data_IF_501289220785
#
_entry.id   IF_501289220785
#
_cell.length_a   1.000
_cell.length_b   1.000
_cell.length_c   1.000
_cell.angle_alpha   90.00
_cell.angle_beta   90.00
_cell.angle_gamma   90.00
#
_symmetry.space_group_name_H-M   'P 1'
#
loop_
_entity.id
_entity.type
_entity.pdbx_description
1 polymer ?
#
# COMPACT_ATOMS: atom_id res chain seq x y z
N UNK A 1 -10.62 -11.42 -8.21
CA UNK A 1 -11.73 -10.70 -7.22
C UNK A 1 -10.22 -10.22 -6.59
N UNK A 2 -10.49 -8.89 -5.91
CA UNK A 2 -9.75 -8.56 -4.73
C UNK A 2 -10.57 -8.51 -3.02
N UNK A 3 -11.39 -8.98 -3.31
CA UNK A 3 -12.17 -9.90 -2.20
C UNK A 3 -11.59 -10.54 -1.51
N UNK A 4 -10.70 -11.36 -2.20
CA UNK A 4 -9.93 -12.17 -2.06
C UNK A 4 -8.85 -12.38 -0.54
N UNK A 5 -9.31 -13.02 0.05
CA UNK A 5 -8.79 -13.11 1.88
C UNK A 5 -7.62 -13.73 1.53
N UNK A 6 -6.90 -12.81 2.34
CA UNK A 6 -5.58 -13.13 2.60
C UNK A 6 -4.73 -13.10 3.90
N UNK A 7 -4.11 -14.18 4.37
CA UNK A 7 -3.92 -14.26 5.56
C UNK A 7 -3.02 -15.80 5.77
N UNK A 8 -2.22 -16.11 6.96
CA UNK A 8 -1.73 -17.24 7.32
C UNK A 8 -1.94 -18.46 6.52
N UNK A 9 -3.50 -18.96 6.52
CA UNK A 9 -4.03 -19.53 6.06
C UNK A 9 -3.79 -19.91 4.26
N UNK A 10 -4.07 -18.93 3.91
CA UNK A 10 -4.51 -18.96 2.26
C UNK A 10 -3.17 -17.33 2.02
N UNK A 11 -1.93 -17.68 1.78
CA UNK A 11 -1.02 -17.06 1.86
C UNK A 11 -0.73 -16.72 -0.02
N UNK A 12 -0.37 -15.68 -0.29
CA UNK A 12 -0.31 -15.26 -2.10
C UNK A 12 1.04 -16.00 -2.58
N UNK A 13 0.93 -16.36 -3.57
CA UNK A 13 2.50 -17.32 -4.29
C UNK A 13 3.33 -16.31 -4.19
N UNK A 14 4.45 -16.69 -4.16
CA UNK A 14 5.51 -15.84 -4.53
C UNK A 14 5.45 -14.61 -5.76
N UNK A 15 5.29 -15.55 -6.76
CA UNK A 15 4.88 -14.41 -8.07
C UNK A 15 3.98 -14.26 -8.31
N UNK A 16 2.84 -14.17 -7.64
CA UNK A 16 1.36 -13.22 -7.71
C UNK A 16 1.54 -11.94 -7.73
N UNK A 17 1.42 -11.13 -9.13
CA UNK A 17 1.33 -9.53 -8.86
C UNK A 17 -0.20 -9.56 -9.87
N UNK A 18 -0.77 -8.15 -8.75
CA UNK A 18 -1.54 -8.27 -9.16
C UNK A 18 -2.18 -7.52 -10.73
N UNK A 19 -3.11 -7.58 -11.37
CA UNK A 19 -3.48 -7.39 -13.02
C UNK A 19 -3.14 -5.89 -13.14
N UNK A 20 -4.03 -5.28 -12.22
CA UNK A 20 -4.48 -3.74 -12.65
C UNK A 20 -3.97 -2.54 -11.68
N UNK A 21 -2.47 -3.08 -10.98
CA UNK A 21 -1.62 -2.32 -10.38
C UNK A 21 -1.48 -0.61 -11.29
N UNK A 22 -1.79 0.31 -10.82
CA UNK A 22 -1.69 1.76 -11.17
C UNK A 22 -1.06 3.03 -9.85
N UNK A 23 -0.44 3.97 -11.22
CA UNK A 23 0.06 4.56 -10.18
C UNK A 23 -0.62 5.78 -10.53
N UNK A 24 -1.55 6.52 -9.64
CA UNK A 24 -2.77 8.00 -10.31
C UNK A 24 -2.18 9.47 -9.92
N UNK A 25 -0.59 8.80 -9.46
CA UNK A 25 -0.48 10.74 -9.12
C UNK A 25 -0.57 11.45 -7.84
N UNK A 26 -1.23 10.32 -7.09
CA UNK A 26 -0.98 10.78 -5.54
C UNK A 26 0.03 11.22 -5.19
N UNK A 27 0.04 12.12 -3.57
CA UNK A 27 1.17 12.73 -3.27
C UNK A 27 1.74 11.37 -2.44
N UNK A 28 3.00 10.59 -2.83
CA UNK A 28 3.63 9.52 -1.80
C UNK A 28 4.72 10.42 -1.01
N UNK A 29 5.70 9.64 -0.39
CA UNK A 29 7.06 9.74 0.15
C UNK A 29 7.72 9.15 -0.84
N UNK A 30 7.22 8.27 -1.47
CA UNK A 30 8.48 7.40 -2.52
C UNK A 30 8.30 8.08 -3.57
N UNK A 31 9.93 8.10 -4.33
CA UNK A 31 9.87 8.42 -5.63
C UNK A 31 8.97 7.92 -6.61
N UNK A 32 9.20 8.83 -8.05
CA UNK A 32 8.13 8.17 -9.00
C UNK A 32 7.95 7.29 -9.67
N UNK A 33 9.36 6.69 -9.55
CA UNK A 33 9.10 5.29 -10.36
C UNK A 33 9.35 3.99 -9.43
N UNK A 34 9.16 4.25 -7.95
CA UNK A 34 9.00 3.34 -6.64
C UNK A 34 7.34 2.29 -6.81
N UNK A 35 7.44 1.29 -6.70
CA UNK A 35 6.49 0.26 -6.86
C UNK A 35 5.54 0.24 -5.43
N UNK A 36 6.32 0.90 -4.47
CA UNK A 36 5.30 1.77 -3.27
C UNK A 36 3.86 2.54 -3.58
N UNK A 37 4.09 3.33 -4.75
CA UNK A 37 3.55 4.12 -5.32
C UNK A 37 1.95 3.47 -6.22
N UNK A 38 2.39 2.38 -6.31
CA UNK A 38 1.13 1.21 -6.93
C UNK A 38 0.08 1.02 -6.24
N UNK A 39 -1.34 1.07 -6.59
CA UNK A 39 -2.61 0.33 -6.12
C UNK A 39 -3.00 -0.41 -6.89
N UNK A 40 -3.93 -1.01 -6.35
CA UNK A 40 -5.05 -2.01 -7.79
C UNK A 40 -6.06 -0.59 -7.63
N UNK A 41 -6.10 -0.67 -9.20
CA UNK A 41 -6.96 0.58 -9.79
C UNK A 41 -8.28 1.08 -9.04
N UNK A 42 -8.64 0.23 -8.29
CA UNK A 42 -10.20 0.31 -7.22
C UNK A 42 -10.01 1.02 -6.34
N UNK A 43 -8.85 0.39 -5.47
CA UNK A 43 -7.98 1.13 -4.51
C UNK A 43 -7.73 2.25 -4.51
N UNK A 44 -6.91 2.45 -5.68
CA UNK A 44 -6.28 3.75 -6.46
C UNK A 44 -7.57 5.14 -6.10
N UNK A 45 -8.45 4.62 -6.74
CA UNK A 45 -9.89 5.93 -6.69
C UNK A 45 -10.29 5.86 -5.52
N UNK A 46 -10.76 4.77 -4.80
CA UNK A 46 -11.15 4.91 -3.23
C UNK A 46 -9.53 6.23 -2.40
N UNK A 47 -8.50 5.56 -2.79
CA UNK A 47 -7.38 6.75 -2.33
C UNK A 47 -7.46 7.99 -2.76
N UNK A 48 -7.79 8.67 -3.70
CA UNK A 48 -8.48 9.49 -4.31
C UNK A 48 -9.21 10.42 -3.89
N UNK A 49 -10.26 9.59 -3.62
CA UNK A 49 -11.44 10.15 -2.61
C UNK A 49 -11.37 10.79 -1.08
N UNK A 50 -10.12 9.72 -0.62
CA UNK A 50 -10.20 9.97 0.74
C UNK A 50 -9.29 10.76 1.23
N UNK A 51 -8.11 11.17 -0.16
CA UNK A 51 -7.08 12.32 0.22
C UNK A 51 -7.66 13.44 -0.17
N UNK A 52 -9.03 13.51 -1.48
CA UNK A 52 -9.51 14.51 -1.57
C UNK A 52 -10.35 15.51 -0.39
N UNK A 53 -10.93 14.35 0.09
CA UNK A 53 -11.71 14.68 0.96
C UNK A 53 -11.19 15.10 2.57
N UNK A 54 -10.00 14.69 2.75
CA UNK A 54 -9.22 15.49 3.83
C UNK A 54 -8.38 16.69 3.58
N UNK A 55 -8.11 16.94 2.15
CA UNK A 55 -7.61 18.32 1.71
C UNK A 55 -8.65 19.08 2.29
N UNK A 56 -10.34 18.75 1.26
CA UNK A 56 -11.45 19.80 2.47
C UNK A 56 -11.60 19.99 3.87
N UNK A 57 -11.06 19.34 4.33
CA UNK A 57 -10.80 19.09 6.05
C UNK A 57 -9.34 19.52 6.51
N UNK A 58 -8.35 20.66 5.68
CA UNK A 58 -7.16 21.08 5.83
C UNK A 58 -6.37 19.66 6.22
N UNK A 59 -5.95 18.84 5.76
CA UNK A 59 -4.65 17.63 6.11
C UNK A 59 -4.36 17.23 4.35
N UNK A 60 -3.31 17.32 4.57
CA UNK A 60 -2.11 17.10 3.14
C UNK A 60 -1.61 15.71 3.79
N UNK A 61 -2.81 14.48 3.04
CA UNK A 61 -2.20 13.04 3.21
C UNK A 61 -0.87 12.71 2.11
N UNK A 62 -0.53 11.72 2.55
CA UNK A 62 0.88 11.20 1.85
C UNK A 62 0.62 9.78 1.96
N UNK A 63 1.09 8.82 0.59
CA UNK A 63 0.75 7.38 0.56
C UNK A 63 2.51 6.97 1.46
N UNK A 64 2.97 6.38 1.68
CA UNK A 64 3.94 5.32 2.16
C UNK A 64 4.26 4.71 1.52
N UNK A 65 2.96 3.38 1.64
CA UNK A 65 3.02 2.21 0.71
C UNK A 65 2.03 1.60 0.03
N UNK A 66 2.23 1.50 -1.20
CA UNK A 66 0.60 0.75 -1.53
C UNK A 66 1.03 -0.63 -1.44
N UNK A 67 1.37 -1.07 -3.18
CA UNK A 67 1.30 -2.77 -3.61
C UNK A 67 3.41 -2.62 -2.81
N UNK A 68 3.36 -4.11 -2.38
CA UNK A 68 4.62 -4.52 -1.87
C UNK A 68 4.64 -5.95 -2.18
N UNK A 69 5.63 -6.25 -3.22
CA UNK A 69 5.71 -7.21 -3.54
C UNK A 69 6.13 -8.61 -3.00
N UNK A 70 6.27 -9.47 -2.49
CA UNK A 70 6.72 -11.50 -2.30
C UNK A 70 8.17 -10.77 -1.93
N UNK A 71 8.66 -10.43 -2.09
CA UNK A 71 10.04 -9.94 -1.95
C UNK A 71 10.53 -9.29 -1.00
N UNK A 72 9.76 -7.86 -1.60
CA UNK A 72 10.30 -7.05 -0.70
C UNK A 72 9.64 -7.42 0.66
N UNK A 73 8.48 -7.97 0.88
CA UNK A 73 7.69 -8.42 2.12
C UNK A 73 9.11 -9.10 2.98
N UNK A 74 9.55 -10.07 2.18
CA UNK A 74 10.58 -11.21 2.61
C UNK A 74 11.51 -10.14 2.92
N UNK A 75 12.21 -9.05 2.73
CA UNK A 75 13.35 -8.46 3.18
C UNK A 75 12.98 -7.76 4.57
N UNK A 76 11.71 -7.12 4.78
CA UNK A 76 10.62 -6.21 5.82
C UNK A 76 10.77 -7.57 6.70
N UNK A 77 10.15 -8.59 6.40
CA UNK A 77 10.35 -10.07 7.62
C UNK A 77 11.34 -10.12 7.94
N UNK A 78 12.22 -10.52 7.36
CA UNK A 78 13.71 -10.80 7.63
C UNK A 78 14.57 -9.53 8.79
N UNK A 79 13.60 -7.97 9.10
CA UNK A 79 14.46 -6.97 9.50
C UNK A 79 13.46 -6.99 10.85
N UNK A 80 12.43 -7.62 10.91
CA UNK A 80 11.14 -7.15 11.68
C UNK A 80 9.95 -8.29 12.03
N UNK A 81 10.34 -8.85 12.64
CA UNK A 81 9.13 -10.57 13.21
C UNK A 81 7.93 -9.61 13.13
N UNK A 82 7.46 -8.47 13.33
CA UNK A 82 6.11 -7.76 13.88
C UNK A 82 5.56 -7.79 12.03
N UNK A 83 6.44 -7.69 11.05
CA UNK A 83 5.22 -7.51 10.21
C UNK A 83 5.12 -8.45 9.08
N UNK A 84 4.04 -8.47 8.56
CA UNK A 84 3.48 -10.27 8.17
C UNK A 84 4.56 -10.66 7.17
N UNK A 85 4.10 -11.95 7.44
CA UNK A 85 5.18 -12.57 6.51
C UNK A 85 5.08 -12.71 5.31
N UNK A 86 5.83 -12.98 4.48
CA UNK A 86 5.33 -13.02 2.82
C UNK A 86 4.47 -13.81 2.15
N UNK A 87 3.53 -13.27 1.52
CA UNK A 87 2.08 -13.84 0.88
C UNK A 87 1.39 -13.71 1.70
N UNK A 88 1.65 -13.22 3.15
CA UNK A 88 0.34 -12.63 3.75
C UNK A 88 -0.21 -11.08 4.31
N UNK A 89 0.65 -10.35 3.83
CA UNK A 89 0.47 -9.41 3.57
C UNK A 89 -0.34 -8.93 2.19
N UNK A 90 -1.57 -7.82 2.98
CA UNK A 90 -2.32 -7.31 1.70
C UNK A 90 -1.89 -6.46 1.15
N UNK A 91 -0.26 -5.80 1.32
CA UNK A 91 0.45 -4.84 0.37
C UNK A 91 0.48 -5.90 -1.33
N UNK A 92 0.26 -7.09 -0.95
CA UNK A 92 0.87 -7.70 -1.99
C UNK A 92 -0.34 -7.81 -3.16
N UNK A 93 -1.59 -7.26 -2.85
CA UNK A 93 -2.54 -7.66 -3.76
C UNK A 93 -3.04 -5.98 -4.60
N UNK A 94 -1.94 -5.20 -3.87
CA UNK A 94 -2.40 -3.88 -3.85
C UNK A 94 -3.32 -3.25 -3.44
N UNK A 95 -4.22 -3.70 -2.48
CA UNK A 95 -5.56 -3.49 -1.58
C UNK A 95 -5.54 -2.63 -0.53
N UNK A 96 -3.88 -2.48 -0.14
CA UNK A 96 -3.84 -2.53 0.81
C UNK A 96 -2.48 -0.75 0.62
N UNK A 97 -3.03 0.51 1.78
CA UNK A 97 -2.21 1.55 1.55
C UNK A 97 -2.02 1.72 2.92
N UNK A 98 -0.24 2.05 3.16
CA UNK A 98 -0.43 3.06 4.23
C UNK A 98 -0.34 4.31 3.55
N UNK A 99 -0.66 5.19 5.06
CA UNK A 99 -0.78 6.53 4.78
C UNK A 99 0.02 8.08 6.19
N UNK A 100 0.16 8.97 5.90
CA UNK A 100 0.70 9.66 6.98
C UNK A 100 -0.04 10.95 6.23
N UNK A 101 0.28 11.97 7.20
CA UNK A 101 0.08 13.67 6.83
C UNK A 101 0.85 14.06 6.90
N UNK A 102 1.39 15.32 6.29
CA UNK A 102 2.08 16.43 6.46
C UNK A 102 2.52 16.97 7.86
N UNK A 103 1.24 17.07 8.60
CA UNK A 103 1.01 17.46 9.91
C UNK A 103 1.66 16.42 10.62
N UNK A 104 1.40 15.47 10.41
CA UNK A 104 2.36 14.19 11.39
C UNK A 104 4.21 14.33 10.83
N UNK A 105 4.61 15.15 10.07
CA UNK A 105 5.61 14.99 10.12
C UNK A 105 5.94 13.68 8.93
N UNK A 106 5.16 12.54 8.73
CA UNK A 106 5.22 11.76 7.92
C UNK A 106 5.18 10.28 8.66
N UNK A 107 5.02 10.14 9.95
CA UNK A 107 4.56 8.95 10.67
C UNK A 107 3.71 8.74 10.58
N UNK A 108 3.38 7.18 10.43
CA UNK A 108 2.52 6.59 10.05
C UNK A 108 1.25 6.58 11.03
N UNK A 109 -0.16 7.10 10.39
CA UNK A 109 -1.42 7.14 10.51
C UNK A 109 -1.95 5.82 10.60
N UNK A 110 -2.57 5.50 11.50
CA UNK A 110 -3.64 3.93 11.30
C UNK A 110 -5.38 4.58 11.42
#
# INVERSE_FOLDING_TARGET
SYTRLINGKHPLPEEYVPKQLTDIGLPFQASSQDSRRLLEIRTAQAALRLFQSAQRDGLNLYGISGYRSYQCQKRLYGQNPYVAAPGTSEHQSGLALDVSCAEAGFALTE
#
